data_IF_108943390752
#
_entry.id   IF_108943390752
#
_cell.length_a   1.000
_cell.length_b   1.000
_cell.length_c   1.000
_cell.angle_alpha   90.00
_cell.angle_beta   90.00
_cell.angle_gamma   90.00
#
_symmetry.space_group_name_H-M   'P 1'
#
loop_
_entity.id
_entity.type
_entity.pdbx_description
1 polymer ?
#
# COMPACT_ATOMS: atom_id res chain seq x y z
N UNK A 1 6.00 -12.83 -6.86
CA UNK A 1 5.76 -12.08 -5.42
C UNK A 1 6.91 -12.55 -4.93
N UNK A 2 8.45 -11.77 -4.76
CA UNK A 2 9.21 -12.89 -4.32
C UNK A 2 9.32 -12.49 -2.29
N UNK A 3 8.58 -11.64 -2.73
CA UNK A 3 8.87 -11.26 -1.04
C UNK A 3 7.19 -11.71 -0.28
N UNK A 4 5.99 -11.93 -1.02
CA UNK A 4 5.06 -12.71 -0.65
C UNK A 4 5.78 -14.04 -0.22
N UNK A 5 6.29 -14.89 -1.03
CA UNK A 5 7.17 -15.83 -1.45
C UNK A 5 7.76 -16.24 0.14
N UNK A 6 8.96 -15.28 0.38
CA UNK A 6 9.47 -15.16 1.75
C UNK A 6 8.75 -14.87 2.87
N UNK A 7 7.90 -14.75 3.48
CA UNK A 7 6.57 -14.22 4.36
C UNK A 7 6.08 -15.22 4.66
N UNK A 8 5.50 -16.20 3.34
CA UNK A 8 4.80 -17.41 3.71
C UNK A 8 5.85 -18.42 4.04
N UNK A 9 6.66 -18.74 3.57
CA UNK A 9 8.08 -19.64 4.27
C UNK A 9 8.37 -19.20 5.78
N UNK A 10 9.03 -18.01 6.04
CA UNK A 10 8.88 -17.76 7.45
C UNK A 10 7.74 -17.99 8.27
N UNK A 11 6.12 -17.59 7.93
CA UNK A 11 5.33 -18.15 8.41
C UNK A 11 5.06 -19.62 8.67
N UNK A 12 5.09 -20.43 8.08
CA UNK A 12 4.85 -21.61 7.70
C UNK A 12 5.96 -22.58 8.55
N UNK A 13 7.35 -21.64 8.77
CA UNK A 13 8.65 -22.24 9.42
C UNK A 13 8.12 -21.74 11.09
N UNK A 14 7.45 -20.48 11.48
CA UNK A 14 6.87 -20.23 12.86
C UNK A 14 5.57 -21.03 13.45
N UNK A 15 5.06 -21.72 12.01
CA UNK A 15 3.76 -22.43 13.15
C UNK A 15 4.31 -24.08 13.39
N UNK A 16 5.70 -24.23 12.33
CA UNK A 16 6.25 -25.87 12.64
C UNK A 16 7.04 -25.35 13.80
N UNK A 17 7.27 -24.70 14.97
CA UNK A 17 7.81 -24.53 15.74
C UNK A 17 7.12 -25.00 16.96
N UNK A 18 8.16 -25.80 17.72
CA UNK A 18 7.27 -26.05 18.93
C UNK A 18 7.72 -25.48 20.13
N UNK A 19 8.01 -24.83 19.91
CA UNK A 19 8.13 -23.30 21.63
C UNK A 19 7.13 -22.87 21.47
N UNK A 20 6.96 -22.02 22.95
CA UNK A 20 5.94 -21.20 23.48
C UNK A 20 5.49 -20.37 22.39
N UNK A 21 4.70 -19.66 21.97
CA UNK A 21 4.57 -19.11 21.03
C UNK A 21 4.04 -17.49 22.18
N UNK A 22 4.33 -16.30 21.22
CA UNK A 22 4.13 -15.27 22.43
C UNK A 22 2.66 -14.52 21.69
N UNK A 23 1.55 -13.87 22.40
CA UNK A 23 0.40 -13.38 21.49
C UNK A 23 0.50 -12.81 20.77
N UNK A 24 1.81 -12.33 19.60
CA UNK A 24 1.63 -11.70 19.09
C UNK A 24 1.85 -12.51 17.81
N UNK A 25 3.04 -13.37 17.96
CA UNK A 25 3.01 -14.42 16.99
C UNK A 25 1.76 -15.56 16.57
N UNK A 26 0.75 -15.54 17.97
CA UNK A 26 -0.37 -16.19 18.10
C UNK A 26 -1.33 -15.78 16.57
N UNK A 27 -1.11 -14.02 17.34
CA UNK A 27 -2.38 -13.17 16.16
C UNK A 27 -1.90 -13.25 14.78
N UNK A 28 -0.29 -13.07 14.30
CA UNK A 28 0.13 -13.21 13.21
C UNK A 28 -0.19 -14.97 12.39
N UNK A 29 -0.14 -15.68 12.89
CA UNK A 29 -0.17 -17.59 12.58
C UNK A 29 -1.55 -17.47 12.28
N UNK A 30 -2.66 -16.58 13.49
CA UNK A 30 -4.23 -16.73 12.60
C UNK A 30 -4.37 -16.36 11.33
N UNK A 31 -3.40 -15.16 10.66
CA UNK A 31 -4.00 -14.65 9.68
C UNK A 31 -3.30 -15.19 8.71
N UNK A 32 -2.07 -15.71 8.84
CA UNK A 32 -1.58 -16.43 7.80
C UNK A 32 -2.06 -18.08 7.23
N UNK A 33 -2.61 -18.28 8.82
CA UNK A 33 -3.85 -19.74 8.40
C UNK A 33 -4.74 -19.63 7.87
N UNK A 34 -5.48 -18.20 7.83
CA UNK A 34 -6.69 -18.48 7.02
C UNK A 34 -6.16 -17.69 5.69
N UNK A 35 -4.99 -17.19 5.68
CA UNK A 35 -4.93 -16.96 3.89
C UNK A 35 -4.89 -18.23 3.24
N UNK A 36 -4.00 -19.26 3.93
CA UNK A 36 -3.65 -20.21 3.46
C UNK A 36 -4.87 -21.51 3.13
N UNK A 37 -6.01 -21.57 4.28
CA UNK A 37 -7.46 -21.71 3.80
C UNK A 37 -8.17 -21.40 2.67
N UNK A 38 -8.11 -19.79 2.60
CA UNK A 38 -8.46 -19.52 1.50
C UNK A 38 -7.45 -20.02 0.23
N UNK A 39 -6.63 -19.58 0.18
CA UNK A 39 -5.94 -20.22 -1.16
C UNK A 39 -5.59 -21.73 -1.38
N UNK A 40 -5.85 -22.31 -0.71
CA UNK A 40 -6.12 -24.13 -0.51
C UNK A 40 -7.56 -24.13 -0.90
N UNK A 41 -8.69 -23.65 -1.10
CA UNK A 41 -10.12 -23.50 -1.41
C UNK A 41 -10.70 -24.10 -0.18
N UNK A 42 -10.38 -24.35 0.80
CA UNK A 42 -10.09 -25.57 2.21
C UNK A 42 -11.63 -24.97 2.85
N UNK A 43 -12.81 -25.52 2.82
CA UNK A 43 -13.63 -24.76 3.99
C UNK A 43 -13.67 -25.18 5.15
N UNK A 44 -12.80 -25.51 5.99
CA UNK A 44 -12.32 -25.84 7.39
C UNK A 44 -13.55 -24.98 8.47
N UNK A 45 -14.60 -26.38 9.49
CA UNK A 45 -15.41 -25.88 9.96
C UNK A 45 -14.63 -24.68 11.00
N UNK A 46 -13.84 -24.52 11.65
CA UNK A 46 -13.38 -23.95 12.41
C UNK A 46 -13.98 -22.42 12.52
N UNK A 47 -14.14 -22.10 13.88
CA UNK A 47 -14.58 -20.45 14.18
C UNK A 47 -13.49 -19.56 14.03
N UNK A 48 -12.77 -19.25 12.51
CA UNK A 48 -12.60 -18.14 12.88
C UNK A 48 -13.03 -16.87 13.17
N UNK A 49 -12.47 -15.45 13.49
CA UNK A 49 -13.04 -14.34 13.56
C UNK A 49 -13.01 -13.70 12.28
N UNK A 50 -14.64 -13.00 12.12
CA UNK A 50 -14.80 -13.04 10.61
C UNK A 50 -13.97 -11.29 10.39
N UNK A 51 -13.62 -10.63 11.12
CA UNK A 51 -12.73 -9.52 10.67
C UNK A 51 -11.51 -10.21 10.35
N UNK A 52 -10.72 -11.53 10.79
CA UNK A 52 -9.58 -11.87 9.99
C UNK A 52 -9.71 -12.03 8.73
N UNK A 53 -11.25 -13.37 8.52
CA UNK A 53 -11.48 -13.64 6.95
C UNK A 53 -11.69 -12.36 5.98
N UNK A 54 -12.41 -11.21 7.01
CA UNK A 54 -12.27 -9.98 5.83
C UNK A 54 -11.27 -9.64 5.63
N UNK A 55 -10.73 -9.21 6.38
CA UNK A 55 -9.50 -8.62 5.97
C UNK A 55 -8.34 -9.24 5.20
N UNK A 56 -8.74 -10.56 5.39
CA UNK A 56 -7.66 -11.17 4.69
C UNK A 56 -8.69 -11.25 2.87
N UNK A 57 -9.91 -11.23 2.49
CA UNK A 57 -10.53 -11.10 1.32
C UNK A 57 -9.99 -10.02 0.28
N UNK A 58 -10.09 -8.84 1.89
CA UNK A 58 -9.60 -7.61 1.03
C UNK A 58 -8.38 -7.47 0.41
N UNK A 59 -7.20 -8.28 1.16
CA UNK A 59 -5.95 -7.91 1.05
C UNK A 59 -5.71 -8.92 -0.67
N UNK A 60 -6.58 -10.45 -0.05
CA UNK A 60 -6.57 -10.89 -1.31
C UNK A 60 -6.92 -10.94 -3.07
N UNK A 61 -8.17 -9.58 -3.33
CA UNK A 61 -8.67 -8.80 -3.63
C UNK A 61 -7.84 -7.69 -4.12
N UNK A 62 -7.21 -7.00 -3.25
CA UNK A 62 -5.88 -6.38 -4.18
C UNK A 62 -4.96 -6.83 -4.67
N UNK A 63 -4.55 -8.09 -4.20
CA UNK A 63 -3.55 -8.97 -5.09
C UNK A 63 -4.03 -8.91 -6.38
N UNK A 64 -5.11 -9.63 -6.76
CA UNK A 64 -5.73 -10.16 -7.86
C UNK A 64 -5.88 -8.75 -8.74
N UNK A 65 -6.03 -7.42 -8.34
CA UNK A 65 -6.34 -6.54 -9.13
C UNK A 65 -4.99 -5.93 -9.17
N UNK A 66 -3.96 -5.85 -8.84
CA UNK A 66 -2.58 -5.55 -9.14
C UNK A 66 -2.16 -6.39 -10.08
N UNK A 67 -2.16 -7.94 -9.81
CA UNK A 67 -2.04 -8.37 -11.00
C UNK A 67 -2.54 -8.66 -12.64
N UNK A 68 -3.83 -8.14 -12.48
CA UNK A 68 -4.25 -8.26 -13.72
C UNK A 68 -3.76 -6.78 -13.92
N UNK A 69 -4.04 -5.21 -13.47
CA UNK A 69 -3.89 -3.87 -13.89
C UNK A 69 -2.70 -3.32 -13.62
N UNK A 70 -1.54 -4.13 -13.33
CA UNK A 70 -0.11 -4.07 -12.94
C UNK A 70 0.20 -2.60 -12.35
N UNK A 71 -0.78 -2.21 -11.91
CA UNK A 71 -0.86 -0.85 -10.43
C UNK A 71 -1.24 -1.10 -9.01
N UNK A 72 -1.79 -0.67 -8.05
CA UNK A 72 -1.91 -0.34 -6.88
C UNK A 72 -3.40 0.23 -7.37
N UNK A 73 -4.87 0.06 -6.75
CA UNK A 73 -6.14 0.44 -6.89
C UNK A 73 -5.69 1.79 -6.42
N UNK A 74 -6.51 3.13 -7.60
CA UNK A 74 -6.64 4.46 -7.30
C UNK A 74 -7.88 5.17 -6.89
N UNK A 75 -8.20 6.07 -5.95
CA UNK A 75 -9.11 6.49 -5.73
C UNK A 75 -9.29 7.41 -7.48
N UNK A 76 -10.65 7.21 -8.39
CA UNK A 76 -11.13 7.62 -9.10
C UNK A 76 -11.69 9.10 -8.66
N UNK A 77 -11.38 10.33 -8.45
CA UNK A 77 -12.06 11.09 -7.95
C UNK A 77 -13.15 11.86 -9.03
N UNK A 78 -13.19 11.35 -10.32
CA UNK A 78 -13.94 11.96 -11.66
C UNK A 78 -15.26 10.54 -11.41
N UNK A 79 -15.12 9.73 -11.40
CA UNK A 79 -15.72 8.54 -11.59
C UNK A 79 -16.35 8.60 -10.21
N UNK A 80 -15.80 8.73 -8.65
CA UNK A 80 -16.52 8.70 -7.39
C UNK A 80 -17.48 9.90 -7.53
N UNK A 81 -18.16 10.84 -8.47
CA UNK A 81 -18.60 11.87 -8.55
C UNK A 81 -19.86 11.50 -9.14
N UNK A 82 -19.66 10.47 -10.32
CA UNK A 82 -20.89 10.20 -10.53
C UNK A 82 -21.67 8.83 -10.29
N UNK A 83 -21.18 8.36 -9.19
CA UNK A 83 -22.08 7.67 -8.14
C UNK A 83 -21.97 6.01 -8.68
N UNK A 84 -20.88 5.66 -9.24
CA UNK A 84 -20.48 4.29 -9.57
C UNK A 84 -19.05 3.90 -8.30
N UNK A 85 -19.67 3.18 -7.61
CA UNK A 85 -19.22 2.62 -6.72
C UNK A 85 -18.32 1.63 -7.18
N UNK A 86 -17.27 1.76 -7.60
CA UNK A 86 -16.46 0.54 -8.30
C UNK A 86 -15.74 -0.28 -7.84
N UNK A 87 -15.38 -1.54 -8.06
CA UNK A 87 -15.14 -2.49 -7.02
C UNK A 87 -13.47 -1.65 -6.44
N UNK A 88 -12.75 -1.14 -7.76
CA UNK A 88 -11.45 -0.30 -7.62
C UNK A 88 -12.01 0.95 -6.42
N UNK A 89 -12.64 1.64 -6.24
CA UNK A 89 -12.80 2.59 -5.67
C UNK A 89 -12.86 1.49 -4.41
N UNK A 90 -13.47 0.82 -3.81
CA UNK A 90 -14.04 0.13 -2.60
C UNK A 90 -12.55 -0.51 -2.35
N UNK A 91 -11.51 -0.92 -2.97
CA UNK A 91 -9.92 -1.58 -2.74
C UNK A 91 -9.21 -0.20 -2.24
N UNK A 92 -9.21 0.85 -2.75
CA UNK A 92 -8.83 1.73 -2.49
C UNK A 92 -8.92 2.84 -1.50
N UNK A 93 -9.91 2.69 -1.25
CA UNK A 93 -10.43 3.13 0.30
C UNK A 93 -9.78 2.17 1.35
N UNK A 94 -10.30 0.99 1.25
CA UNK A 94 -9.65 -0.10 2.33
C UNK A 94 -7.83 0.11 2.26
N UNK A 95 -7.02 0.54 1.35
CA UNK A 95 -5.78 0.59 0.90
C UNK A 95 -5.46 1.99 2.12
N UNK A 96 -6.34 2.93 1.73
CA UNK A 96 -6.08 4.44 2.46
C UNK A 96 -6.90 4.48 4.11
N UNK A 97 -7.77 3.08 4.34
CA UNK A 97 -7.90 2.79 5.57
C UNK A 97 -6.65 2.26 6.56
N UNK A 98 -6.36 1.37 5.80
CA UNK A 98 -5.01 0.27 6.14
C UNK A 98 -4.00 1.37 6.86
N UNK A 99 -3.54 2.23 6.13
CA UNK A 99 -2.41 3.80 6.11
C UNK A 99 -2.51 4.64 7.38
N UNK A 100 -4.07 4.70 7.62
CA UNK A 100 -4.01 5.12 9.00
C UNK A 100 -2.81 4.93 10.33
N UNK A 101 -2.30 5.89 10.55
CA UNK A 101 -1.51 5.70 12.00
C UNK A 101 -2.39 4.66 12.94
N UNK A 102 -3.56 4.99 13.38
CA UNK A 102 -4.28 4.42 14.04
C UNK A 102 -4.49 3.09 13.98
N UNK A 103 -4.67 2.79 12.58
CA UNK A 103 -5.34 1.63 12.14
C UNK A 103 -3.56 0.73 11.99
N UNK A 104 -2.68 1.74 11.42
CA UNK A 104 -1.53 0.85 11.50
C UNK A 104 -0.72 0.04 12.53
N UNK A 105 -1.13 0.87 13.59
CA UNK A 105 -0.55 0.55 15.19
C UNK A 105 -1.17 -0.68 15.85
N UNK A 106 -2.61 -0.97 15.05
CA UNK A 106 -3.35 -2.31 15.79
C UNK A 106 -3.11 -3.33 14.91
N UNK A 107 -2.42 -3.79 14.09
CA UNK A 107 -1.83 -4.47 12.68
C UNK A 107 -0.78 -5.39 13.42
N UNK A 108 -0.93 -6.82 13.29
CA UNK A 108 0.24 -7.37 13.98
C UNK A 108 1.18 -7.23 12.57
N UNK A 109 1.94 -7.93 13.11
CA UNK A 109 3.52 -8.46 12.22
C UNK A 109 2.86 -8.85 10.86
N UNK A 110 2.39 -9.99 11.04
CA UNK A 110 2.21 -10.82 9.62
C UNK A 110 0.92 -9.35 8.76
N UNK A 111 0.22 -9.22 9.41
CA UNK A 111 -0.58 -8.03 8.53
C UNK A 111 0.14 -6.41 7.45
N UNK A 112 0.75 -6.46 8.69
CA UNK A 112 2.00 -5.49 8.06
C UNK A 112 2.76 -5.52 6.71
N UNK A 113 3.94 -6.77 7.17
CA UNK A 113 4.17 -7.60 6.25
C UNK A 113 4.02 -8.01 5.31
N UNK A 114 2.31 -8.65 4.94
CA UNK A 114 1.66 -8.88 3.79
C UNK A 114 0.94 -7.65 3.37
N UNK A 115 0.83 -6.15 3.79
CA UNK A 115 0.52 -5.13 3.36
C UNK A 115 1.58 -4.68 2.16
N UNK A 116 2.97 -4.77 3.07
CA UNK A 116 4.08 -4.59 2.29
C UNK A 116 5.00 -5.53 1.20
N UNK A 117 4.69 -7.13 1.16
CA UNK A 117 4.67 -7.68 -0.20
C UNK A 117 3.68 -7.15 -1.08
N UNK A 118 2.68 -6.62 -1.11
CA UNK A 118 2.17 -5.98 -1.98
C UNK A 118 2.86 -5.28 -3.11
N UNK A 119 3.53 -5.15 -4.42
CA UNK A 119 3.78 -4.54 -5.06
C UNK A 119 3.67 -3.55 -5.38
N UNK A 120 4.12 -1.82 -5.30
CA UNK A 120 3.30 -1.16 -5.26
C UNK A 120 3.20 0.15 -4.17
N UNK A 121 3.18 -1.25 -3.37
CA UNK A 121 2.71 -0.46 -1.98
C UNK A 121 3.03 -0.04 -0.84
N UNK A 122 2.97 1.26 -0.74
CA UNK A 122 3.70 2.37 0.34
C UNK A 122 2.67 2.64 1.46
N UNK A 123 3.25 3.03 2.51
CA UNK A 123 2.83 3.47 3.67
C UNK A 123 2.33 4.99 3.80
N UNK A 124 2.94 5.70 2.66
CA UNK A 124 2.89 7.32 2.99
C UNK A 124 3.04 7.63 1.23
N UNK A 125 2.56 6.90 0.39
CA UNK A 125 2.40 7.36 -1.03
C UNK A 125 2.55 8.35 -1.41
N UNK A 126 1.98 9.86 -0.80
CA UNK A 126 1.63 11.20 -0.87
C UNK A 126 3.59 11.76 -0.34
N UNK A 127 3.97 11.14 0.42
CA UNK A 127 5.52 11.70 1.03
C UNK A 127 6.23 11.07 0.03
N UNK A 128 6.13 9.76 -0.19
CA UNK A 128 7.42 9.24 -1.46
C UNK A 128 6.85 9.75 -2.50
N UNK A 129 6.34 10.17 -3.19
CA UNK A 129 5.35 11.04 -4.57
C UNK A 129 6.13 12.49 -3.91
N UNK A 130 6.29 13.11 -3.17
CA UNK A 130 7.18 14.06 -2.81
C UNK A 130 8.45 14.37 -2.81
N UNK A 131 8.58 13.25 -1.95
CA UNK A 131 10.25 13.34 -2.23
C UNK A 131 11.01 12.50 -3.59
N UNK A 132 10.37 11.56 -4.47
CA UNK A 132 11.05 11.71 -5.75
C UNK A 132 10.45 12.57 -6.28
N UNK A 133 9.21 13.75 -6.41
CA UNK A 133 9.42 14.88 -7.19
C UNK A 133 10.46 16.31 -7.13
N UNK A 134 10.52 16.16 -5.69
CA UNK A 134 12.14 16.82 -5.06
C UNK A 134 13.58 16.29 -5.37
N UNK A 135 13.53 15.43 -6.26
CA UNK A 135 14.86 14.69 -6.38
C UNK A 135 15.20 14.91 -7.87
N UNK A 136 13.90 14.97 -8.57
CA UNK A 136 13.72 14.94 -9.80
C UNK A 136 13.79 16.62 -10.37
N UNK A 137 13.14 17.50 -9.30
CA UNK A 137 13.77 18.63 -9.21
C UNK A 137 15.13 19.61 -9.19
N UNK A 138 15.73 18.48 -8.06
CA UNK A 138 17.55 18.80 -7.72
C UNK A 138 18.34 18.09 -9.13
N UNK A 139 17.64 17.15 -9.66
CA UNK A 139 18.33 16.74 -10.74
C UNK A 139 18.46 17.68 -12.17
N UNK A 140 17.18 18.41 -12.07
CA UNK A 140 16.92 19.49 -13.14
C UNK A 140 17.82 20.62 -12.99
N UNK A 141 17.60 20.91 -11.89
CA UNK A 141 18.53 22.03 -11.66
C UNK A 141 20.09 21.61 -11.84
N UNK A 142 20.56 20.52 -11.29
CA UNK A 142 21.95 20.06 -11.59
C UNK A 142 22.70 19.78 -13.08
N UNK A 143 21.34 19.08 -13.80
CA UNK A 143 21.51 19.25 -15.04
C UNK A 143 21.56 20.89 -15.44
N UNK A 144 21.00 21.59 -15.91
CA UNK A 144 20.31 22.62 -16.35
C UNK A 144 21.22 23.92 -15.74
N UNK A 145 21.73 23.66 -14.61
CA UNK A 145 22.22 25.04 -13.88
C UNK A 145 21.09 26.52 -13.68
N UNK A 146 19.97 25.71 -13.69
CA UNK A 146 18.43 26.63 -13.77
C UNK A 146 17.67 26.26 -13.34
N UNK A 147 16.78 26.69 -12.35
CA UNK A 147 15.18 26.58 -11.89
C UNK A 147 13.98 26.02 -13.20
N UNK A 148 13.51 25.29 -12.78
CA UNK A 148 12.19 24.58 -14.03
C UNK A 148 11.33 25.86 -14.33
N UNK A 149 11.16 26.43 -15.90
CA UNK A 149 10.14 27.22 -15.85
C UNK A 149 8.44 26.81 -16.31
N UNK A 150 7.66 27.50 -15.86
CA UNK A 150 6.25 27.56 -15.95
C UNK A 150 5.55 27.92 -17.48
N UNK A 151 6.72 28.19 -18.11
CA UNK A 151 6.48 28.72 -19.72
C UNK A 151 6.63 27.86 -20.18
N UNK A 152 8.09 27.00 -19.88
CA UNK A 152 8.14 25.72 -20.83
C UNK A 152 7.55 25.03 -21.58
N UNK A 153 8.05 24.46 -23.04
CA UNK A 153 7.29 23.80 -23.72
C UNK A 153 7.13 22.36 -23.35
N UNK A 154 8.41 22.14 -22.71
CA UNK A 154 8.64 20.67 -22.06
C UNK A 154 7.42 20.65 -20.62
N UNK A 155 6.68 19.57 -20.90
CA UNK A 155 5.21 18.84 -19.73
C UNK A 155 6.11 19.02 -18.47
N UNK A 156 7.19 18.28 -18.81
CA UNK A 156 8.24 17.54 -17.35
C UNK A 156 8.29 19.16 -16.91
N UNK A 157 9.04 19.56 -17.49
CA UNK A 157 9.81 21.13 -16.79
C UNK A 157 9.05 21.89 -16.37
N UNK A 158 7.21 21.86 -16.90
CA UNK A 158 6.44 22.83 -16.02
C UNK A 158 5.62 21.81 -15.13
N UNK A 159 5.79 20.85 -14.77
CA UNK A 159 5.21 19.91 -13.71
C UNK A 159 6.33 19.91 -12.67
N UNK A 160 7.80 20.12 -12.54
CA UNK A 160 8.21 20.62 -11.44
C UNK A 160 8.21 21.59 -11.38
N UNK A 161 8.27 22.66 -11.97
CA UNK A 161 8.31 24.36 -11.46
C UNK A 161 6.39 24.68 -10.84
N UNK A 162 5.20 23.80 -11.05
CA UNK A 162 4.21 24.13 -10.37
C UNK A 162 4.77 23.34 -8.91
N UNK A 163 5.40 22.36 -9.06
CA UNK A 163 5.55 21.33 -7.66
C UNK A 163 6.42 22.48 -6.31
N UNK A 164 7.85 23.06 -7.27
CA UNK A 164 8.31 24.27 -6.57
C UNK A 164 7.77 24.87 -5.71
N UNK A 165 6.87 26.01 -6.66
CA UNK A 165 5.49 26.71 -6.57
C UNK A 165 4.62 26.55 -5.31
N UNK A 166 4.32 25.25 -4.99
CA UNK A 166 3.32 24.48 -4.04
C UNK A 166 4.34 24.39 -2.55
N UNK A 167 5.53 23.63 -2.61
CA UNK A 167 6.43 23.93 -1.80
C UNK A 167 6.84 25.41 -0.98
N UNK A 168 7.13 25.94 -1.42
CA UNK A 168 7.16 27.71 -1.26
C UNK A 168 6.15 28.42 -0.54
N UNK A 169 4.69 27.71 -0.88
CA UNK A 169 3.60 28.23 -0.43
C UNK A 169 3.39 27.78 1.27
N UNK A 170 3.81 26.42 1.11
CA UNK A 170 3.67 25.98 2.47
C UNK A 170 4.70 26.40 3.96
N UNK A 171 5.54 26.90 2.91
CA UNK A 171 7.03 26.69 3.74
C UNK A 171 6.90 28.39 4.25
N UNK A 172 5.96 29.24 3.93
CA UNK A 172 5.17 30.83 4.03
C UNK A 172 4.21 30.77 4.98
N UNK A 173 3.62 29.49 5.12
CA UNK A 173 2.49 29.65 6.54
C UNK A 173 2.90 28.99 7.61
N UNK A 174 3.89 28.65 7.69
CA UNK A 174 5.17 27.89 8.87
C UNK A 174 5.43 29.29 9.60
#
# INVERSE_FOLDING_TARGET
>A
MPKLTALHERYAELQRRTTRLSSEEKLSLLYFAIEEEQQAAIRTASSRPLRAISWIRAVLAVDAFVQENRRIPVRNSRAARMASNSVEQALADWLRYQRRPRTRDLHCEYQRLRLESIEGFDWSPLDSARELKAAEFQAFVDFMGRRPRHRSSDPRERSLAAFSARQTQAHRRE
#
